data_IF_129113590340
#
_entry.id   IF_129113590340
#
_cell.length_a   1.000
_cell.length_b   1.000
_cell.length_c   1.000
_cell.angle_alpha   90.00
_cell.angle_beta   90.00
_cell.angle_gamma   90.00
#
_symmetry.space_group_name_H-M   'P 1'
#
loop_
_entity.id
_entity.type
_entity.pdbx_description
1 polymer ?
#
# COMPACT_ATOMS: atom_id res chain seq x y z
N UNK A 1 -5.92 -26.32 -3.73
CA UNK A 1 -4.76 -26.87 -4.27
C UNK A 1 -4.09 -25.88 -5.05
N UNK A 2 -3.24 -25.81 -5.35
CA UNK A 2 -2.46 -24.49 -6.32
C UNK A 2 -2.98 -24.54 -7.82
N UNK A 3 -3.56 -25.34 -8.58
CA UNK A 3 -4.53 -25.64 -9.66
C UNK A 3 -5.67 -24.43 -9.36
N UNK A 4 -6.75 -24.89 -8.21
CA UNK A 4 -7.51 -24.01 -7.68
C UNK A 4 -7.03 -22.83 -7.61
N UNK A 5 -6.07 -22.42 -6.73
CA UNK A 5 -5.85 -20.62 -6.58
C UNK A 5 -4.96 -20.51 -7.92
N UNK A 6 -4.72 -21.11 -8.76
CA UNK A 6 -4.15 -20.28 -10.26
C UNK A 6 -5.72 -20.16 -10.84
N UNK A 7 -6.35 -20.65 -10.74
CA UNK A 7 -8.07 -20.96 -11.93
C UNK A 7 -8.04 -19.22 -11.34
N UNK A 8 -8.23 -19.58 -10.32
CA UNK A 8 -9.23 -18.44 -9.13
C UNK A 8 -8.29 -16.65 -9.22
N UNK A 9 -7.18 -17.06 -9.52
CA UNK A 9 -6.02 -15.50 -9.52
C UNK A 9 -6.47 -14.93 -10.99
N UNK A 10 -6.53 -15.82 -11.94
CA UNK A 10 -7.03 -15.81 -13.33
C UNK A 10 -8.00 -15.03 -13.56
N UNK A 11 -8.96 -15.81 -13.04
CA UNK A 11 -10.73 -15.18 -13.07
C UNK A 11 -10.40 -13.68 -12.50
N UNK A 12 -10.15 -13.61 -11.08
CA UNK A 12 -9.93 -12.65 -10.28
C UNK A 12 -9.25 -11.03 -11.19
N UNK A 13 -8.22 -11.68 -11.99
CA UNK A 13 -7.19 -10.66 -12.49
C UNK A 13 -7.76 -10.54 -14.23
N UNK A 14 -8.99 -11.17 -14.62
CA UNK A 14 -9.50 -10.78 -15.90
C UNK A 14 -10.34 -9.77 -15.66
N UNK A 15 -11.34 -9.76 -14.55
CA UNK A 15 -12.41 -8.70 -14.33
C UNK A 15 -11.05 -7.32 -13.38
N UNK A 16 -11.05 -5.98 -13.94
CA UNK A 16 -10.56 -4.99 -14.05
C UNK A 16 -11.15 -4.50 -13.20
N UNK A 17 -12.71 -4.39 -12.60
CA UNK A 17 -13.49 -3.74 -11.71
C UNK A 17 -13.52 -4.38 -10.51
N UNK A 18 -13.11 -6.26 -10.23
CA UNK A 18 -13.14 -6.23 -9.13
C UNK A 18 -11.92 -7.25 -8.68
N UNK A 19 -10.99 -6.74 -8.96
CA UNK A 19 -9.61 -6.67 -8.42
C UNK A 19 -9.23 -5.86 -7.23
N UNK A 20 -10.07 -6.29 -6.48
CA UNK A 20 -10.35 -5.24 -4.79
C UNK A 20 -9.08 -5.84 -4.25
N UNK A 21 -8.63 -4.93 -3.56
CA UNK A 21 -8.19 -4.89 -2.01
C UNK A 21 -8.68 -4.08 -1.12
N UNK A 22 -9.04 -4.47 -0.42
CA UNK A 22 -9.68 -4.17 1.11
C UNK A 22 -9.11 -3.95 2.38
N UNK A 23 -9.79 -3.24 2.87
CA UNK A 23 -8.70 -3.34 4.51
C UNK A 23 -9.64 -4.06 5.51
N UNK A 24 -9.36 -5.34 6.16
CA UNK A 24 -9.71 -5.81 7.25
C UNK A 24 -10.76 -6.72 6.89
N UNK A 25 -11.18 -7.29 5.70
CA UNK A 25 -12.26 -7.70 5.01
C UNK A 25 -13.91 -6.57 4.94
N UNK A 26 -13.34 -5.36 5.68
CA UNK A 26 -14.30 -4.49 5.25
C UNK A 26 -14.38 -4.35 3.70
N UNK A 27 -15.81 -3.52 3.88
CA UNK A 27 -16.47 -3.07 1.66
C UNK A 27 -15.97 -1.94 1.79
N UNK A 28 -14.71 -1.29 2.14
CA UNK A 28 -13.95 -0.17 1.72
C UNK A 28 -12.45 -0.42 0.52
N UNK A 29 -13.23 -0.22 -0.58
CA UNK A 29 -11.92 -1.10 -1.35
C UNK A 29 -10.80 0.85 -1.56
N UNK A 30 -9.79 -0.12 -0.87
CA UNK A 30 -8.71 0.98 -0.78
C UNK A 30 -7.31 1.11 -1.68
N UNK A 31 -7.08 -0.41 -2.63
CA UNK A 31 -6.80 0.00 -3.45
C UNK A 31 -6.93 -0.86 -4.72
N UNK A 32 -6.11 -1.61 -5.70
CA UNK A 32 -6.50 -2.81 -6.53
C UNK A 32 -5.23 -3.43 -6.54
N UNK A 33 -5.32 -4.59 -6.97
CA UNK A 33 -4.29 -5.68 -7.66
C UNK A 33 -3.56 -5.25 -9.59
N UNK A 34 -2.45 -4.65 -9.17
CA UNK A 34 -2.10 -4.55 -10.49
C UNK A 34 -1.40 -6.02 -11.37
N UNK A 35 -1.20 -5.78 -12.54
CA UNK A 35 -0.41 -7.15 -13.27
C UNK A 35 0.87 -7.02 -12.58
N UNK A 36 1.70 -5.87 -12.64
CA UNK A 36 2.89 -5.40 -12.70
C UNK A 36 3.33 -4.22 -12.38
N UNK A 37 4.61 -4.26 -11.60
CA UNK A 37 5.15 -2.69 -11.12
C UNK A 37 6.50 -2.67 -11.49
N UNK A 38 7.12 -1.63 -11.97
CA UNK A 38 8.68 -1.54 -12.19
C UNK A 38 9.31 -0.75 -11.26
N UNK A 39 9.95 -1.24 -10.11
CA UNK A 39 10.38 -0.35 -8.72
C UNK A 39 11.83 0.63 -9.33
N UNK A 40 11.97 1.92 -8.60
CA UNK A 40 13.04 2.59 -8.51
C UNK A 40 14.62 2.10 -9.19
N UNK A 41 14.50 0.23 -8.90
CA UNK A 41 15.90 -0.24 -9.19
C UNK A 41 15.86 -0.87 -10.97
N UNK A 42 14.01 -0.90 -11.29
CA UNK A 42 14.57 -1.43 -12.67
C UNK A 42 13.63 -2.95 -12.31
N UNK A 43 14.08 -3.13 -11.10
CA UNK A 43 13.05 -4.64 -10.95
C UNK A 43 11.85 -4.63 -11.46
N UNK A 44 11.24 -5.87 -11.96
CA UNK A 44 9.88 -5.76 -12.75
C UNK A 44 9.08 -6.74 -11.02
N UNK A 45 8.35 -6.53 -11.01
CA UNK A 45 7.57 -7.00 -9.69
C UNK A 45 5.87 -7.52 -10.69
N UNK A 46 5.57 -8.58 -10.16
CA UNK A 46 4.62 -9.62 -11.41
C UNK A 46 3.49 -9.93 -10.40
N UNK A 47 2.39 -9.82 -10.26
CA UNK A 47 1.17 -11.17 -9.60
C UNK A 47 0.89 -12.16 -10.68
N UNK A 48 1.39 -13.22 -9.83
CA UNK A 48 1.45 -14.70 -9.93
C UNK A 48 0.80 -15.67 -9.09
N UNK A 49 1.31 -16.64 -9.70
CA UNK A 49 0.89 -18.07 -8.15
C UNK A 49 1.95 -18.83 -8.93
N UNK A 50 3.27 -19.64 -8.04
CA UNK A 50 4.36 -20.27 -8.18
C UNK A 50 3.93 -21.46 -7.33
N UNK A 51 5.13 -22.13 -7.15
CA UNK A 51 4.90 -23.33 -5.93
C UNK A 51 5.34 -22.92 -4.68
N UNK A 52 5.27 -21.46 -4.25
CA UNK A 52 5.19 -21.00 -3.02
C UNK A 52 4.10 -20.69 -2.74
N UNK A 53 3.22 -19.60 -3.66
CA UNK A 53 1.79 -19.02 -3.28
C UNK A 53 1.63 -18.16 -4.39
N UNK A 54 0.65 -17.21 -3.83
CA UNK A 54 0.43 -16.34 -4.44
C UNK A 54 0.36 -15.20 -4.61
N UNK A 55 1.80 -14.26 -5.47
CA UNK A 55 2.11 -13.05 -5.18
C UNK A 55 1.82 -11.82 -5.89
N UNK A 56 1.14 -11.16 -5.39
CA UNK A 56 0.63 -10.02 -5.62
C UNK A 56 0.90 -8.44 -5.63
N UNK A 57 0.80 -7.44 -6.39
CA UNK A 57 1.14 -6.54 -6.55
C UNK A 57 0.35 -5.54 -6.33
N UNK A 58 0.19 -4.60 -5.51
CA UNK A 58 -1.16 -4.04 -5.05
C UNK A 58 -0.56 -2.42 -5.32
N UNK A 59 -1.76 -1.59 -5.94
CA UNK A 59 -1.97 -0.18 -6.25
C UNK A 59 -2.70 0.49 -5.02
N UNK A 60 -2.50 0.64 -4.36
CA UNK A 60 -2.99 1.57 -3.18
C UNK A 60 -3.27 2.96 -3.85
N UNK A 61 -4.96 3.17 -3.50
CA UNK A 61 -5.89 4.68 -3.63
C UNK A 61 -5.38 6.09 -2.89
N UNK A 62 -5.39 6.81 -3.42
CA UNK A 62 -4.99 8.05 -2.97
C UNK A 62 -5.85 9.06 -2.89
N UNK A 63 -6.98 9.10 -3.59
CA UNK A 63 -7.91 9.72 -3.63
C UNK A 63 -9.01 9.81 -2.09
N UNK A 64 -8.61 8.94 -0.88
CA UNK A 64 -9.82 8.41 -0.28
C UNK A 64 -8.98 8.61 1.39
N UNK A 65 -9.52 8.98 2.40
CA UNK A 65 -8.70 8.83 3.66
C UNK A 65 -8.55 7.58 4.31
N UNK A 66 -9.16 6.56 4.59
CA UNK A 66 -9.28 5.18 4.49
C UNK A 66 -7.96 4.32 3.91
N UNK A 67 -7.50 4.60 2.65
CA UNK A 67 -6.67 4.25 1.32
C UNK A 67 -4.89 5.25 2.17
N UNK A 68 -5.03 6.76 2.72
CA UNK A 68 -4.47 7.20 3.25
C UNK A 68 -4.24 6.40 4.96
N UNK A 69 -5.36 6.17 5.39
CA UNK A 69 -4.73 5.79 6.63
C UNK A 69 -4.09 3.99 7.20
N UNK A 70 -4.47 3.44 5.81
CA UNK A 70 -3.85 2.21 5.19
C UNK A 70 -2.07 2.30 4.97
N UNK A 71 -1.48 3.59 4.01
CA UNK A 71 -0.98 3.74 4.08
C UNK A 71 0.01 4.69 5.64
N UNK A 72 -0.30 4.81 6.34
CA UNK A 72 0.27 5.72 7.31
C UNK A 72 0.47 4.18 8.31
N UNK A 73 -0.78 3.05 8.10
CA UNK A 73 -0.42 2.00 8.95
C UNK A 73 0.70 1.20 8.38
N UNK A 74 0.76 0.90 7.23
CA UNK A 74 2.08 0.62 6.74
C UNK A 74 3.31 0.60 7.02
N UNK A 75 3.62 1.74 6.99
CA UNK A 75 4.92 2.63 7.34
C UNK A 75 5.06 2.44 8.73
N UNK A 76 4.26 2.87 9.60
CA UNK A 76 4.15 2.86 10.72
C UNK A 76 4.58 1.01 11.38
N UNK A 77 4.34 0.20 10.41
CA UNK A 77 4.60 -1.57 10.64
C UNK A 77 3.04 -2.20 11.55
N UNK A 78 2.46 -1.50 11.86
CA UNK A 78 0.97 -1.74 12.52
C UNK A 78 0.50 -2.74 11.42
N UNK A 79 0.34 -2.47 10.35
CA UNK A 79 -0.36 -3.19 9.01
C UNK A 79 0.74 -3.90 8.52
N UNK A 80 0.74 -5.62 7.95
CA UNK A 80 2.05 -6.23 7.90
C UNK A 80 1.46 -7.09 7.03
N UNK A 81 0.25 -7.75 7.02
CA UNK A 81 0.19 -8.89 6.12
C UNK A 81 -1.11 -8.59 5.27
N UNK A 82 -1.07 -10.16 4.08
CA UNK A 82 -2.40 -10.31 3.55
C UNK A 82 -2.88 -10.96 3.72
N UNK A 83 -4.38 -10.90 3.44
CA UNK A 83 -4.96 -12.26 3.74
C UNK A 83 -5.83 -12.15 2.23
N UNK A 84 -6.65 -12.92 1.98
CA UNK A 84 -7.64 -13.49 0.86
C UNK A 84 -8.93 -13.81 1.60
N UNK A 85 -9.94 -12.84 0.69
CA UNK A 85 -11.24 -13.45 0.67
C UNK A 85 -11.77 -14.11 -0.25
N UNK A 86 -12.98 -15.09 -0.40
CA UNK A 86 -13.27 -15.88 -1.02
C UNK A 86 -14.22 -17.02 -1.08
N UNK A 87 -14.52 -17.96 -1.89
CA UNK A 87 -15.84 -18.44 -1.70
C UNK A 87 -15.04 -20.15 -2.19
N UNK A 88 -15.20 -20.89 -1.26
CA UNK A 88 -14.93 -22.39 -1.27
C UNK A 88 -16.05 -23.31 -2.30
N UNK A 89 -15.62 -23.21 -3.70
CA UNK A 89 -17.09 -23.95 -4.81
C UNK A 89 -17.03 -25.37 -4.42
N UNK A 90 -15.84 -25.81 -4.14
CA UNK A 90 -15.70 -27.70 -3.91
C UNK A 90 -14.90 -27.75 -3.08
N UNK A 91 -14.98 -28.84 -2.17
CA UNK A 91 -14.07 -28.90 -1.31
C UNK A 91 -14.15 -30.54 -1.40
N UNK A 92 -12.90 -31.34 -0.89
CA UNK A 92 -12.61 -32.93 -0.84
C UNK A 92 -11.90 -33.07 0.37
N UNK A 93 -12.08 -33.65 1.43
CA UNK A 93 -12.36 -34.19 3.01
C UNK A 93 -11.01 -35.18 2.71
N UNK A 94 -9.46 -34.90 2.83
CA UNK A 94 -8.08 -35.74 2.76
C UNK A 94 -7.95 -36.21 4.22
N UNK A 95 -6.78 -37.04 4.55
CA UNK A 95 -6.32 -37.76 5.49
C UNK A 95 -5.23 -37.95 5.25
N UNK A 96 -3.63 -37.13 5.80
CA UNK A 96 -2.45 -38.05 5.81
C UNK A 96 -1.62 -37.63 7.29
N UNK A 97 -0.56 -38.54 6.92
CA UNK A 97 0.14 -38.46 8.11
C UNK A 97 0.78 -37.29 8.84
N UNK A 98 0.89 -36.28 8.20
CA UNK A 98 1.35 -34.90 8.84
C UNK A 98 0.34 -33.62 8.96
N UNK A 99 -0.79 -33.80 7.98
CA UNK A 99 -1.88 -32.74 9.13
C UNK A 99 -2.96 -33.31 9.89
N UNK A 100 -3.06 -34.70 9.70
CA UNK A 100 -4.26 -35.42 10.08
C UNK A 100 -5.61 -35.24 8.72
N UNK A 101 -6.95 -34.74 9.57
CA UNK A 101 -8.07 -34.51 8.55
C UNK A 101 -7.94 -33.22 8.07
N UNK A 102 -8.07 -32.90 6.51
CA UNK A 102 -8.37 -31.43 6.55
C UNK A 102 -9.06 -31.26 5.16
N UNK A 103 -9.34 -30.08 4.72
CA UNK A 103 -10.41 -30.06 3.56
C UNK A 103 -9.45 -29.14 2.83
N UNK A 104 -9.07 -30.19 1.45
CA UNK A 104 -8.76 -29.88 0.18
C UNK A 104 -9.88 -28.97 -0.76
N UNK A 105 -9.79 -27.73 -1.19
CA UNK A 105 -9.84 -27.13 -1.91
C UNK A 105 -9.88 -26.93 -3.47
N UNK A 106 -10.43 -27.91 -4.18
CA UNK A 106 -10.02 -27.98 -5.41
C UNK A 106 -10.77 -27.00 -6.39
N UNK A 107 -11.83 -26.20 -5.80
CA UNK A 107 -12.58 -25.25 -7.11
C UNK A 107 -12.81 -23.81 -5.76
N UNK A 108 -12.22 -22.47 -6.20
CA UNK A 108 -11.95 -21.79 -4.98
C UNK A 108 -12.36 -20.41 -6.20
N UNK A 109 -13.47 -19.16 -5.79
CA UNK A 109 -13.54 -18.25 -6.28
C UNK A 109 -13.11 -17.30 -5.03
N UNK A 110 -11.84 -16.18 -5.91
CA UNK A 110 -11.30 -15.30 -5.53
C UNK A 110 -12.27 -14.01 -5.20
N UNK A 111 -12.43 -13.27 -4.34
CA UNK A 111 -13.23 -12.05 -4.58
C UNK A 111 -12.77 -11.28 -4.04
N UNK A 112 -11.78 -10.83 -3.17
CA UNK A 112 -10.52 -9.98 -2.67
C UNK A 112 -9.16 -10.19 -1.89
N UNK A 113 -8.22 -8.88 -1.85
CA UNK A 113 -6.92 -9.26 -1.37
C UNK A 113 -7.51 -8.36 -0.11
N UNK A 114 -7.24 -8.63 1.25
CA UNK A 114 -7.00 -7.65 2.01
C UNK A 114 -5.57 -7.27 2.61
N UNK A 115 -5.74 -6.05 3.11
CA UNK A 115 -4.36 -5.93 4.07
C UNK A 115 -5.15 -5.68 5.31
N UNK A 116 -4.03 -6.26 6.31
CA UNK A 116 -4.58 -6.68 7.94
C UNK A 116 -3.70 -6.51 8.77
N UNK A 117 -3.53 -6.52 10.08
CA UNK A 117 -2.50 -6.24 10.93
C UNK A 117 -1.96 -8.02 11.07
N UNK A 118 -2.80 -8.99 11.46
CA UNK A 118 -2.05 -10.19 11.10
C UNK A 118 -2.94 -11.18 10.05
N UNK A 119 -2.48 -11.52 9.28
CA UNK A 119 -3.29 -12.78 8.54
C UNK A 119 -3.19 -14.15 9.26
N UNK A 120 -4.84 -14.66 8.44
CA UNK A 120 -4.27 -16.47 9.04
C UNK A 120 -3.04 -16.89 8.85
N UNK A 121 -2.46 -16.78 7.43
CA UNK A 121 -1.19 -17.27 6.96
C UNK A 121 -0.44 -16.55 7.73
N UNK A 122 0.77 -16.62 8.16
CA UNK A 122 1.85 -16.10 8.75
C UNK A 122 2.77 -15.72 7.97
N UNK A 123 2.91 -16.26 6.48
CA UNK A 123 3.89 -16.32 5.73
C UNK A 123 3.04 -14.93 4.82
N UNK A 124 2.05 -14.53 5.09
CA UNK A 124 1.08 -13.71 3.87
C UNK A 124 1.93 -12.23 4.42
N UNK A 125 3.28 -12.09 4.10
CA UNK A 125 3.97 -10.82 4.28
C UNK A 125 4.25 -9.77 3.21
N UNK A 126 4.49 -8.49 3.11
CA UNK A 126 4.84 -7.80 1.83
C UNK A 126 5.49 -6.77 2.13
N UNK A 127 6.43 -6.29 1.55
CA UNK A 127 7.25 -5.26 1.38
C UNK A 127 6.93 -3.94 0.40
N UNK A 128 6.83 -2.97 0.56
CA UNK A 128 6.54 -1.92 0.23
C UNK A 128 7.92 -1.37 -1.07
N UNK A 129 6.76 -1.78 -2.46
CA UNK A 129 7.95 -1.41 -3.30
C UNK A 129 8.35 -0.01 -3.95
N UNK A 130 7.77 1.02 -3.52
CA UNK A 130 7.82 2.45 -3.67
C UNK A 130 8.16 2.91 -2.59
N UNK A 131 9.39 4.20 -2.76
CA UNK A 131 9.41 5.17 -2.09
C UNK A 131 8.60 5.78 -1.61
N UNK A 132 8.18 6.26 -0.70
CA UNK A 132 6.98 7.24 -0.19
C UNK A 132 7.81 8.42 -0.78
N UNK A 133 6.23 8.78 -1.64
CA UNK A 133 6.17 10.40 -2.15
C UNK A 133 6.04 11.53 -1.37
N UNK A 134 6.02 11.02 -0.11
CA UNK A 134 5.66 11.72 1.48
C UNK A 134 6.98 12.09 1.78
N UNK A 135 8.02 11.50 1.64
CA UNK A 135 9.50 12.10 2.53
C UNK A 135 9.64 12.83 1.15
N UNK A 136 9.70 12.54 0.05
CA UNK A 136 10.31 13.42 -1.10
C UNK A 136 9.51 14.71 -0.69
N UNK A 137 8.20 14.69 -0.47
CA UNK A 137 7.01 15.36 -0.08
C UNK A 137 7.37 16.44 1.03
N UNK A 138 7.63 16.24 2.17
CA UNK A 138 8.12 16.57 3.68
C UNK A 138 9.54 17.15 3.46
N UNK A 139 10.56 17.10 2.71
CA UNK A 139 12.08 17.56 1.94
C UNK A 139 11.75 18.35 1.25
N UNK A 140 10.47 18.90 0.02
CA UNK A 140 10.86 19.47 -0.37
C UNK A 140 9.79 20.45 0.53
N UNK A 141 8.92 20.50 1.42
CA UNK A 141 8.03 21.25 2.46
C UNK A 141 9.03 21.92 3.36
N UNK A 142 10.23 20.90 4.04
CA UNK A 142 10.98 21.58 4.86
C UNK A 142 11.90 22.42 4.10
N UNK A 143 12.39 22.18 2.82
CA UNK A 143 13.31 23.24 2.15
C UNK A 143 12.24 24.28 2.12
N UNK A 144 11.31 24.29 1.42
CA UNK A 144 10.72 25.86 1.31
C UNK A 144 10.15 26.46 2.28
N UNK A 145 10.08 25.61 3.48
CA UNK A 145 9.49 26.32 4.89
C UNK A 145 11.31 27.00 5.47
N UNK A 146 12.76 26.45 4.89
CA UNK A 146 13.34 26.95 5.36
C UNK A 146 14.14 28.25 4.34
N UNK A 147 13.63 28.00 2.83
CA UNK A 147 13.44 29.28 2.13
C UNK A 147 12.42 30.99 2.69
N UNK A 148 11.68 30.64 3.50
CA UNK A 148 10.86 31.16 3.27
C UNK A 148 11.36 32.25 4.62
N UNK A 149 11.40 31.36 6.23
CA UNK A 149 12.13 31.86 6.63
C UNK A 149 13.42 32.64 6.32
N UNK A 150 14.16 31.87 5.43
CA UNK A 150 15.27 33.14 5.24
C UNK A 150 14.64 34.36 4.89
N UNK A 151 13.89 34.12 3.77
CA UNK A 151 13.08 35.79 2.76
C UNK A 151 12.64 36.54 4.40
N UNK A 152 11.49 36.05 5.18
CA UNK A 152 11.44 37.04 6.32
C UNK A 152 12.16 37.45 7.16
N UNK A 153 13.45 37.25 7.67
CA UNK A 153 14.38 37.46 8.02
C UNK A 153 14.74 38.78 7.00
N UNK A 154 14.90 38.44 6.08
CA UNK A 154 15.75 39.54 5.04
C UNK A 154 14.54 41.06 5.09
N UNK A 155 13.40 40.74 4.99
CA UNK A 155 12.33 41.76 4.89
C UNK A 155 12.62 42.34 5.88
N UNK A 156 12.13 41.48 7.30
CA UNK A 156 12.16 42.05 8.86
C UNK A 156 13.74 43.21 9.07
N UNK A 157 15.17 42.74 8.30
CA UNK A 157 15.98 43.35 7.98
C UNK A 157 15.69 44.73 7.76
N UNK A 158 15.52 44.89 6.22
CA UNK A 158 15.46 45.48 5.08
C UNK A 158 14.16 46.37 5.76
N UNK A 159 13.21 46.35 6.76
CA UNK A 159 12.44 47.32 7.13
C UNK A 159 12.69 48.10 8.41
N UNK A 160 13.24 47.47 9.16
CA UNK A 160 14.23 47.80 10.10
C UNK A 160 15.27 48.71 9.49
N UNK A 161 16.02 49.04 8.56
CA UNK A 161 16.62 49.68 8.04
C UNK A 161 16.20 51.30 7.27
N UNK A 162 14.57 50.91 6.32
CA UNK A 162 13.82 51.77 6.03
C UNK A 162 13.41 52.69 7.50
N UNK A 163 12.89 52.03 8.50
CA UNK A 163 12.62 52.94 10.07
C UNK A 163 13.18 54.18 10.32
N UNK A 164 15.19 53.55 10.45
CA UNK A 164 16.29 54.45 10.73
C UNK A 164 16.53 55.78 10.24
N UNK A 165 15.75 55.45 8.59
CA UNK A 165 15.86 56.49 7.26
C UNK A 165 14.90 57.64 7.98
N UNK A 166 13.88 57.60 8.23
CA UNK A 166 12.71 58.37 8.87
C UNK A 166 12.67 58.81 10.02
N UNK A 167 13.65 58.26 11.06
CA UNK A 167 14.19 58.85 12.25
C UNK A 167 15.39 59.73 12.08
N UNK A 168 16.09 59.88 11.09
CA UNK A 168 17.16 60.82 10.54
C UNK A 168 17.25 61.82 9.70
N UNK A 169 15.36 61.91 9.27
CA UNK A 169 15.26 62.72 8.97
C UNK A 169 14.31 64.04 9.70
N UNK A 170 14.33 63.97 10.57
CA UNK A 170 13.20 64.53 11.56
C UNK A 170 13.92 65.16 12.61
N UNK A 171 15.61 65.32 12.30
CA UNK A 171 16.22 66.18 13.66
C UNK A 171 16.45 67.77 12.64
#
# INVERSE_FOLDING_TARGET
TRKALKEAVVKFMDDKKFRNVMSNHSNVQVGEVIESYRDTNGTVHKTHVDDVGFYVVIKLRDDIEKAKEISRGIRKGTLRSFSIGGQALSKQKRNNDEFGEYNEIDRLELHEVTICEKGINPEAKFDVLKEDKGEKMTEKLEKALAELSTLMKEVDALSKEEGMDEKAMTM
#
